data_IF_890069272260
#
_entry.id   IF_890069272260
#
_cell.length_a   1.000
_cell.length_b   1.000
_cell.length_c   1.000
_cell.angle_alpha   90.00
_cell.angle_beta   90.00
_cell.angle_gamma   90.00
#
_symmetry.space_group_name_H-M   'P 1'
#
loop_
_entity.id
_entity.type
_entity.pdbx_description
1 polymer ?
#
# COMPACT_ATOMS: atom_id res chain seq x y z
N UNK A 1 10.41 -5.57 -8.95
CA UNK A 1 12.17 -5.83 -9.10
C UNK A 1 12.41 -7.25 -8.06
N UNK A 2 12.70 -7.41 -8.50
CA UNK A 2 13.50 -9.57 -8.07
C UNK A 2 13.91 -9.28 -6.94
N UNK A 3 13.28 -9.75 -5.72
CA UNK A 3 13.91 -9.91 -4.37
C UNK A 3 15.04 -11.46 -4.82
N UNK A 4 14.61 -12.10 -5.40
CA UNK A 4 15.33 -12.95 -5.32
C UNK A 4 16.97 -13.21 -6.22
N UNK A 5 16.59 -12.00 -7.57
CA UNK A 5 17.63 -11.46 -8.28
C UNK A 5 18.45 -10.16 -7.27
N UNK A 6 18.00 -9.59 -6.97
CA UNK A 6 19.01 -8.84 -6.08
C UNK A 6 19.89 -9.40 -5.17
N UNK A 7 20.54 -10.23 -5.68
CA UNK A 7 21.85 -11.27 -5.06
C UNK A 7 23.06 -10.36 -4.36
N UNK A 8 22.80 -8.61 -4.31
CA UNK A 8 23.33 -8.31 -3.56
C UNK A 8 22.78 -7.10 -3.46
N UNK A 9 22.77 -7.35 -2.16
CA UNK A 9 22.09 -6.41 -0.67
C UNK A 9 22.53 -4.69 -0.36
N UNK A 10 23.54 -4.73 -1.62
CA UNK A 10 24.74 -3.70 -2.03
C UNK A 10 24.00 -2.41 -2.42
N UNK A 11 22.94 -3.23 -2.96
CA UNK A 11 21.97 -1.79 -3.83
C UNK A 11 21.26 -1.42 -3.20
N UNK A 12 20.34 -1.84 -2.52
CA UNK A 12 19.18 -1.74 -1.64
C UNK A 12 19.24 -0.39 -1.60
N UNK A 13 17.80 0.49 -2.28
CA UNK A 13 17.80 1.77 -1.24
C UNK A 13 17.02 1.38 -0.34
N UNK A 14 16.83 2.35 0.67
CA UNK A 14 16.06 1.89 2.11
C UNK A 14 14.43 2.23 1.83
N UNK A 15 14.21 2.99 0.72
CA UNK A 15 12.63 3.19 0.10
C UNK A 15 12.02 1.81 -0.78
N UNK A 16 13.40 1.26 -1.62
CA UNK A 16 12.86 -0.02 -1.88
C UNK A 16 12.22 -1.06 -0.81
N UNK A 17 12.57 -1.01 0.42
CA UNK A 17 12.84 -1.73 1.43
C UNK A 17 11.24 -1.79 1.96
N UNK A 18 10.84 -0.37 1.99
CA UNK A 18 9.64 0.04 2.49
C UNK A 18 8.77 -0.10 1.33
N UNK A 19 8.66 -0.35 0.41
CA UNK A 19 7.70 -0.89 -0.42
C UNK A 19 7.21 -2.52 -0.66
N UNK A 20 8.38 -2.74 -0.71
CA UNK A 20 8.42 -4.44 -0.40
C UNK A 20 7.38 -5.01 0.87
N UNK A 21 7.71 -4.24 2.10
CA UNK A 21 7.28 -4.32 3.81
C UNK A 21 6.05 -4.16 3.21
N UNK A 22 5.15 -3.41 2.62
CA UNK A 22 3.53 -2.95 2.33
C UNK A 22 3.40 -4.01 1.14
N UNK A 23 3.79 -4.60 0.60
CA UNK A 23 3.02 -5.23 -0.36
C UNK A 23 3.63 -7.39 0.64
N UNK A 24 4.05 -7.56 1.06
CA UNK A 24 4.27 -8.61 2.36
C UNK A 24 3.11 -8.33 3.48
N UNK A 25 2.47 -6.99 3.97
CA UNK A 25 1.68 -7.12 4.90
C UNK A 25 0.16 -6.86 4.54
N UNK A 26 0.04 -6.28 2.85
CA UNK A 26 -1.21 -6.64 2.44
C UNK A 26 -1.27 -8.07 1.62
N UNK A 27 -0.43 -8.88 1.55
CA UNK A 27 -0.54 -10.20 1.39
C UNK A 27 -0.83 -11.21 2.84
N UNK A 28 -0.50 -10.53 4.03
CA UNK A 28 -0.72 -11.02 4.87
C UNK A 28 -2.23 -10.86 5.45
N UNK A 29 -2.38 -9.83 5.46
CA UNK A 29 -3.87 -9.14 5.65
C UNK A 29 -4.97 -10.14 4.68
N UNK A 30 -4.65 -9.87 3.30
CA UNK A 30 -5.45 -11.04 2.82
C UNK A 30 -5.86 -12.55 3.01
N UNK A 31 -4.75 -13.49 4.09
CA UNK A 31 -4.89 -14.29 4.96
C UNK A 31 -5.09 -14.61 5.47
N UNK A 32 -5.20 -13.45 6.25
CA UNK A 32 -6.02 -13.18 7.96
C UNK A 32 -7.11 -12.44 7.40
N UNK A 33 -7.71 -11.64 6.57
CA UNK A 33 -9.29 -11.84 5.98
C UNK A 33 -9.75 -13.22 5.66
N UNK A 34 -9.23 -13.66 5.06
CA UNK A 34 -10.04 -15.35 4.16
C UNK A 34 -10.17 -16.47 5.46
N UNK A 35 -8.99 -16.40 6.34
CA UNK A 35 -9.47 -16.86 7.77
C UNK A 35 -10.45 -16.36 8.45
N UNK A 36 -10.54 -15.05 8.57
CA UNK A 36 -11.94 -14.58 9.43
C UNK A 36 -13.21 -14.58 9.01
N UNK A 37 -13.29 -14.93 7.37
CA UNK A 37 -14.26 -15.04 6.80
C UNK A 37 -14.56 -16.35 6.51
N UNK A 38 -13.77 -17.43 7.12
CA UNK A 38 -13.82 -18.69 6.27
C UNK A 38 -13.71 -19.14 4.84
N UNK A 39 -13.42 -18.43 4.31
CA UNK A 39 -13.97 -18.32 2.74
C UNK A 39 -13.15 -17.84 1.95
N UNK A 40 -12.17 -17.96 0.90
CA UNK A 40 -11.61 -17.00 -0.06
C UNK A 40 -12.57 -15.73 -0.40
N UNK A 41 -11.14 -14.56 -0.47
CA UNK A 41 -11.92 -13.21 -0.52
C UNK A 41 -12.06 -12.67 -1.98
N UNK A 42 -12.53 -11.67 -2.18
CA UNK A 42 -13.19 -10.13 -3.51
C UNK A 42 -12.15 -9.75 -3.36
N UNK A 43 -11.45 -9.38 -3.82
CA UNK A 43 -10.77 -8.16 -3.70
C UNK A 43 -10.45 -6.88 -4.95
N UNK A 44 -9.89 -6.00 -4.08
CA UNK A 44 -10.23 -4.66 -5.26
C UNK A 44 -8.60 -4.17 -4.93
N UNK A 45 -7.86 -3.93 -6.12
CA UNK A 45 -6.74 -2.99 -5.97
C UNK A 45 -6.74 -1.70 -7.16
N UNK A 46 -6.03 -0.93 -6.48
CA UNK A 46 -6.55 0.53 -7.46
C UNK A 46 -4.53 1.09 -7.14
N UNK A 47 -3.87 1.45 -8.16
CA UNK A 47 -3.28 1.78 -8.60
C UNK A 47 -2.24 0.08 -8.37
N UNK A 48 -2.96 -0.46 -9.11
CA UNK A 48 -2.12 -2.29 -9.67
C UNK A 48 -1.31 -2.24 -10.21
N UNK A 49 -0.73 -1.78 -11.12
CA UNK A 49 0.72 -1.64 -11.49
C UNK A 49 1.06 -2.89 -12.05
N UNK A 50 2.48 -3.43 -11.27
CA UNK A 50 2.84 -5.18 -12.27
C UNK A 50 1.55 -5.75 -11.12
N UNK A 51 1.06 -5.47 -10.87
CA UNK A 51 0.49 -6.84 -9.37
C UNK A 51 1.45 -7.17 -8.52
N UNK A 52 2.51 -6.26 -7.73
CA UNK A 52 3.19 -6.50 -7.27
C UNK A 52 2.73 -7.25 -5.75
N UNK A 53 1.73 -6.83 -5.15
CA UNK A 53 0.87 -7.50 -3.83
C UNK A 53 0.77 -9.28 -4.61
N UNK A 54 -0.27 -9.45 -5.63
CA UNK A 54 -0.38 -11.03 -5.91
C UNK A 54 1.04 -11.44 -5.94
N UNK A 55 1.83 -10.75 -7.08
CA UNK A 55 3.73 -11.80 -7.17
C UNK A 55 3.56 -12.12 -5.94
N UNK A 56 3.94 -11.16 -4.78
CA UNK A 56 4.22 -11.55 -3.38
C UNK A 56 3.56 -12.81 -3.03
N UNK A 57 2.28 -12.71 -2.76
CA UNK A 57 1.37 -14.01 -2.57
C UNK A 57 1.74 -15.03 -3.10
N UNK A 58 2.20 -15.14 -4.45
CA UNK A 58 2.22 -15.83 -5.38
C UNK A 58 3.64 -16.71 -5.02
N UNK A 59 4.47 -16.11 -4.58
CA UNK A 59 5.92 -16.96 -4.68
C UNK A 59 5.92 -16.73 -2.76
N UNK A 60 5.63 -15.96 -1.54
CA UNK A 60 5.86 -16.11 -0.43
C UNK A 60 5.11 -16.93 0.06
N UNK A 61 4.01 -17.49 0.14
CA UNK A 61 2.74 -17.92 0.80
C UNK A 61 2.56 -19.12 -0.45
N UNK A 62 3.52 -20.31 0.76
CA UNK A 62 2.97 -21.89 -0.07
C UNK A 62 1.39 -22.18 -0.03
N UNK A 63 0.90 -21.46 0.02
CA UNK A 63 -0.67 -22.26 0.29
C UNK A 63 -1.73 -21.65 -1.11
N UNK A 64 -2.48 -22.95 -1.17
CA UNK A 64 -3.06 -23.04 -2.50
C UNK A 64 -3.85 -21.47 -2.84
N UNK A 65 -3.70 -21.22 -3.51
CA UNK A 65 -3.97 -19.51 -3.86
C UNK A 65 -4.80 -19.40 -3.96
N UNK A 66 -5.97 -19.91 -4.62
CA UNK A 66 -7.45 -20.02 -4.53
C UNK A 66 -8.71 -20.47 -3.19
N UNK A 67 -7.59 -20.91 -1.95
CA UNK A 67 -7.93 -20.83 -0.96
C UNK A 67 -7.86 -19.43 0.15
N UNK A 68 -7.51 -17.89 -0.75
CA UNK A 68 -7.22 -17.02 -0.24
C UNK A 68 -7.84 -15.60 -0.95
N UNK A 69 -7.71 -15.72 -2.31
CA UNK A 69 -8.62 -14.91 -3.07
C UNK A 69 -9.33 -15.32 -3.80
N UNK A 70 -10.32 -15.31 -4.45
CA UNK A 70 -11.63 -16.15 -5.35
C UNK A 70 -11.71 -14.89 -6.50
N UNK A 71 -11.61 -13.44 -6.25
CA UNK A 71 -11.57 -13.33 -7.40
C UNK A 71 -10.74 -11.56 -7.36
N UNK A 72 -10.28 -11.08 -8.33
CA UNK A 72 -9.04 -9.75 -7.85
C UNK A 72 -9.62 -9.12 -9.27
N UNK A 73 -10.01 -7.91 -8.86
CA UNK A 73 -10.24 -6.85 -9.91
C UNK A 73 -9.19 -5.50 -9.68
N UNK A 74 -8.10 -5.31 -10.72
CA UNK A 74 -7.05 -3.91 -10.64
C UNK A 74 -7.56 -3.11 -11.36
N UNK A 75 -7.43 -2.40 -10.93
CA UNK A 75 -7.57 -0.67 -11.94
C UNK A 75 -6.20 -0.31 -11.60
N UNK A 76 -5.67 0.57 -12.91
CA UNK A 76 -4.68 1.37 -13.31
C UNK A 76 -5.31 2.62 -14.47
N UNK A 77 -4.27 3.44 -14.61
CA UNK A 77 -4.30 4.03 -15.81
C UNK A 77 -3.42 3.91 -16.71
N UNK A 78 -1.92 3.29 -16.23
CA UNK A 78 -0.92 2.83 -17.42
C UNK A 78 -1.71 1.40 -17.70
N UNK A 79 -1.66 1.54 -19.33
CA UNK A 79 -1.99 -0.12 -20.12
C UNK A 79 -1.20 -0.78 -19.94
N UNK A 80 0.46 -0.20 -19.88
CA UNK A 80 1.45 -1.28 -19.53
C UNK A 80 1.41 -2.30 -18.19
N UNK A 81 0.61 -2.13 -17.49
CA UNK A 81 0.10 -2.56 -16.36
C UNK A 81 -0.52 -4.15 -17.05
N UNK A 82 -1.18 -4.38 -18.23
CA UNK A 82 -2.02 -5.26 -18.44
C UNK A 82 -0.67 -6.84 -19.21
N UNK A 83 0.57 -6.24 -19.04
CA UNK A 83 1.67 -6.63 -19.66
C UNK A 83 2.56 -7.87 -18.64
N UNK A 84 2.98 -8.84 -19.23
CA UNK A 84 3.67 -9.11 -18.26
C UNK A 84 5.17 -9.04 -18.34
N UNK A 85 5.61 -8.56 -17.19
CA UNK A 85 6.84 -8.08 -16.87
C UNK A 85 8.40 -9.14 -17.23
N UNK A 86 8.67 -9.15 -18.30
CA UNK A 86 9.57 -10.04 -18.50
C UNK A 86 11.15 -10.82 -17.40
N UNK A 87 11.05 -9.75 -16.71
CA UNK A 87 11.83 -10.46 -15.61
C UNK A 87 10.82 -11.44 -14.75
N UNK A 88 9.65 -11.64 -14.96
CA UNK A 88 9.22 -12.61 -14.32
C UNK A 88 8.54 -13.97 -15.15
N UNK A 89 8.13 -13.91 -16.12
CA UNK A 89 8.40 -15.19 -17.22
C UNK A 89 9.25 -14.72 -18.58
N UNK A 90 9.59 -15.67 -19.05
CA UNK A 90 10.86 -15.59 -19.85
C UNK A 90 9.56 -15.66 -21.44
N UNK A 91 8.22 -15.30 -21.34
CA UNK A 91 7.55 -15.20 -22.25
C UNK A 91 7.50 -13.76 -23.16
N UNK A 92 7.17 -12.93 -21.89
CA UNK A 92 6.08 -11.67 -22.57
C UNK A 92 5.23 -11.94 -22.97
N UNK A 93 4.34 -11.03 -22.68
CA UNK A 93 2.61 -11.44 -22.85
C UNK A 93 1.97 -10.68 -22.25
N UNK A 94 0.14 -10.83 -22.55
CA UNK A 94 -0.44 -9.99 -21.60
C UNK A 94 -0.58 -11.30 -20.09
N UNK A 95 -0.63 -9.72 -19.27
CA UNK A 95 -0.90 -10.78 -18.04
C UNK A 95 -1.81 -12.04 -18.05
N UNK A 96 -2.90 -11.17 -18.04
CA UNK A 96 -4.24 -12.47 -18.14
C UNK A 96 -4.05 -13.60 -18.68
N UNK A 97 -2.94 -13.52 -19.73
CA UNK A 97 -2.80 -15.36 -20.33
C UNK A 97 -1.60 -15.86 -19.31
N UNK A 98 -1.32 -15.67 -18.40
CA UNK A 98 -0.01 -15.99 -17.40
C UNK A 98 -0.90 -17.01 -16.59
N UNK A 99 -0.18 -18.29 -16.43
CA UNK A 99 -0.96 -19.29 -15.52
C UNK A 99 -1.04 -18.48 -13.98
N UNK A 100 -0.01 -18.28 -13.42
CA UNK A 100 0.11 -17.25 -12.14
C UNK A 100 -1.15 -16.42 -11.99
N UNK A 101 -1.71 -15.91 -12.59
CA UNK A 101 -2.32 -14.73 -12.37
C UNK A 101 -3.77 -15.13 -12.83
N UNK A 102 -4.16 -16.01 -13.19
CA UNK A 102 -5.52 -17.07 -13.99
C UNK A 102 -5.74 -17.72 -12.41
N UNK A 103 -4.78 -18.06 -11.63
CA UNK A 103 -4.73 -18.96 -10.74
C UNK A 103 -5.80 -17.84 -9.10
N UNK A 104 -5.75 -16.20 -9.53
CA UNK A 104 -6.16 -15.22 -8.49
C UNK A 104 -8.13 -15.03 -9.29
N UNK A 105 -8.35 -15.45 -10.41
CA UNK A 105 -9.37 -15.12 -11.18
C UNK A 105 -9.39 -13.20 -11.54
N UNK A 106 -8.18 -13.04 -12.06
CA UNK A 106 -7.79 -11.87 -11.90
C UNK A 106 -7.84 -11.25 -13.46
N UNK A 107 -8.57 -9.92 -13.51
CA UNK A 107 -9.48 -8.72 -14.11
C UNK A 107 -8.48 -7.58 -13.96
N UNK A 108 -7.66 -7.16 -15.03
CA UNK A 108 -7.13 -5.65 -14.91
C UNK A 108 -8.33 -4.64 -15.92
N UNK A 109 -8.67 -3.38 -14.88
CA UNK A 109 -9.12 -2.62 -15.97
C UNK A 109 -8.27 -1.18 -16.08
N UNK A 110 -8.05 -0.42 -17.26
CA UNK A 110 -7.78 0.81 -17.36
C UNK A 110 -8.51 1.73 -17.57
N UNK A 111 -7.97 2.36 -16.57
CA UNK A 111 -9.25 3.71 -15.64
C UNK A 111 -9.05 5.22 -15.63
N UNK A 112 -8.71 6.05 -15.82
CA UNK A 112 -8.19 7.02 -15.23
C UNK A 112 -9.55 7.69 -14.01
N UNK A 113 -8.75 6.79 -12.61
CA UNK A 113 -10.07 6.97 -11.67
C UNK A 113 -9.33 8.97 -11.20
N UNK A 114 -8.45 9.05 -11.34
CA UNK A 114 -8.38 10.76 -11.34
C UNK A 114 -9.27 11.68 -12.29
N UNK A 115 -9.90 11.13 -12.88
CA UNK A 115 -11.13 11.86 -13.99
C UNK A 115 -12.78 11.25 -13.58
N UNK A 116 -12.78 10.03 -13.88
CA UNK A 116 -14.09 9.41 -13.40
C UNK A 116 -13.57 8.11 -12.37
N UNK A 117 -13.78 8.73 -10.91
CA UNK A 117 -13.70 7.59 -9.64
C UNK A 117 -14.70 6.81 -9.44
N UNK A 118 -15.68 6.39 -10.47
CA UNK A 118 -16.29 5.27 -10.28
C UNK A 118 -15.80 4.48 -11.09
N UNK A 119 -16.28 3.27 -9.77
CA UNK A 119 -15.51 1.84 -10.19
C UNK A 119 -17.14 1.03 -11.12
N UNK A 120 -16.65 0.10 -12.39
CA UNK A 120 -17.62 -0.54 -12.51
C UNK A 120 -17.78 -2.18 -12.01
N UNK A 121 -17.89 -2.16 -10.78
CA UNK A 121 -18.01 -3.27 -9.80
C UNK A 121 -19.53 -2.92 -8.87
N UNK A 122 -19.80 -3.79 -8.77
CA UNK A 122 -21.52 -3.97 -7.67
C UNK A 122 -21.36 -4.08 -6.68
N UNK A 123 -22.21 -3.85 -6.14
CA UNK A 123 -22.27 -2.90 -4.19
C UNK A 123 -22.01 -4.13 -3.82
N UNK A 124 -21.33 -3.77 -2.67
CA UNK A 124 -21.08 -5.48 -1.51
C UNK A 124 -20.52 -6.39 -2.37
N UNK A 125 -19.42 -6.23 -2.75
CA UNK A 125 -19.24 -7.25 -4.34
C UNK A 125 -17.25 -7.73 -3.75
N UNK A 126 -16.68 -6.57 -2.68
CA UNK A 126 -15.19 -6.52 -2.16
C UNK A 126 -15.07 -6.94 -0.89
N UNK A 127 -14.75 -7.74 -0.23
CA UNK A 127 -13.96 -8.04 0.95
C UNK A 127 -12.94 -7.59 1.25
N UNK A 128 -11.96 -7.06 0.22
CA UNK A 128 -10.78 -6.39 0.84
C UNK A 128 -10.23 -5.48 -0.26
N UNK A 129 -9.84 -4.04 -0.15
CA UNK A 129 -9.71 -2.94 -1.02
C UNK A 129 -8.23 -2.44 -0.82
N UNK A 130 -7.52 -2.65 -1.53
CA UNK A 130 -6.41 -2.15 -0.76
C UNK A 130 -5.75 -0.76 -2.22
N UNK A 131 -5.07 0.63 -1.87
CA UNK A 131 -4.44 1.04 -3.01
C UNK A 131 -2.81 1.71 -2.19
N UNK A 132 -2.25 1.89 -2.93
CA UNK A 132 -0.55 2.35 -2.87
C UNK A 132 -0.13 3.13 -3.59
N UNK A 133 -0.08 3.87 -3.02
CA UNK A 133 0.86 5.57 -3.46
C UNK A 133 0.10 5.62 -4.89
N UNK A 134 -1.37 6.08 -4.70
CA UNK A 134 -2.29 6.40 -5.60
C UNK A 134 -3.27 7.55 -5.53
N UNK A 135 -3.29 8.03 -3.99
CA UNK A 135 -4.34 9.07 -3.55
C UNK A 135 -3.57 10.19 -3.97
N UNK A 136 -2.25 10.82 -4.21
CA UNK A 136 -1.37 11.85 -3.96
C UNK A 136 -1.13 12.07 -5.27
N UNK A 137 -1.69 11.27 -6.45
CA UNK A 137 -1.90 11.64 -7.79
C UNK A 137 -3.21 12.05 -8.61
N UNK A 138 -4.39 12.40 -7.34
CA UNK A 138 -5.83 12.50 -7.49
C UNK A 138 -5.62 14.10 -6.92
N UNK A 139 -6.37 14.89 -7.55
CA UNK A 139 -6.97 15.77 -7.02
C UNK A 139 -7.83 15.65 -5.69
N UNK A 140 -7.47 16.92 -4.97
CA UNK A 140 -7.91 16.44 -3.28
C UNK A 140 -9.56 16.74 -3.39
N UNK A 141 -10.44 17.48 -4.48
CA UNK A 141 -11.46 17.26 -4.44
C UNK A 141 -12.22 15.84 -4.87
N UNK A 142 -11.36 14.89 -5.66
CA UNK A 142 -11.68 13.70 -6.17
C UNK A 142 -11.87 12.35 -5.08
N UNK A 143 -10.88 12.75 -4.11
CA UNK A 143 -10.46 11.72 -2.88
C UNK A 143 -11.21 11.26 -2.01
N UNK A 144 -12.08 12.03 -1.79
CA UNK A 144 -13.91 11.83 -1.41
C UNK A 144 -14.70 10.88 -2.01
N UNK A 145 -14.93 11.15 -2.79
CA UNK A 145 -15.74 10.74 -4.19
C UNK A 145 -15.32 9.18 -4.34
N UNK A 146 -14.16 8.93 -4.82
CA UNK A 146 -13.38 7.89 -4.79
C UNK A 146 -13.42 6.59 -3.69
N UNK A 147 -13.17 7.21 -2.66
CA UNK A 147 -13.58 6.20 -1.16
C UNK A 147 -14.59 5.99 -1.26
N UNK A 148 -16.21 7.15 -1.52
CA UNK A 148 -17.48 6.80 -1.29
C UNK A 148 -17.50 5.84 -2.36
N UNK A 149 -17.33 5.67 -3.25
CA UNK A 149 -17.25 4.45 -4.51
C UNK A 149 -16.94 3.20 -3.88
N UNK A 150 -15.64 3.28 -3.34
CA UNK A 150 -15.11 2.17 -3.22
C UNK A 150 -15.40 1.30 -1.92
N UNK A 151 -16.09 2.16 -0.97
CA UNK A 151 -16.66 1.72 0.28
C UNK A 151 -18.54 1.41 -0.58
N UNK A 152 -19.00 1.63 -1.52
CA UNK A 152 -19.86 1.36 -1.90
C UNK A 152 -19.49 -0.09 -2.85
N UNK A 153 -18.66 -0.52 -3.44
CA UNK A 153 -17.98 -1.69 -3.34
C UNK A 153 -18.01 -2.96 -2.49
N UNK A 154 -17.53 -2.10 -1.41
CA UNK A 154 -17.21 -3.12 -0.43
C UNK A 154 -18.15 -3.55 0.21
N UNK A 155 -18.10 -4.92 1.05
CA UNK A 155 -18.97 -5.19 1.60
C UNK A 155 -19.17 -5.00 3.28
N UNK A 156 -20.53 -4.46 3.91
CA UNK A 156 -19.96 -4.21 5.33
C UNK A 156 -19.09 -5.08 6.06
N UNK A 157 -18.70 -4.56 6.90
CA UNK A 157 -17.33 -4.89 7.83
C UNK A 157 -16.21 -5.47 6.67
N UNK A 158 -15.82 -4.95 5.39
CA UNK A 158 -14.72 -5.13 4.76
C UNK A 158 -13.91 -3.95 4.79
N UNK A 159 -12.15 -5.01 5.23
CA UNK A 159 -10.75 -4.70 5.15
C UNK A 159 -10.37 -3.76 3.74
N UNK A 160 -10.20 -2.46 4.42
CA UNK A 160 -9.06 -1.60 3.49
C UNK A 160 -7.77 -1.74 3.96
N UNK A 161 -6.74 -1.09 3.28
CA UNK A 161 -5.70 -0.64 3.18
C UNK A 161 -4.95 0.28 1.98
N UNK A 162 -4.50 1.31 2.70
CA UNK A 162 -4.18 2.65 1.94
C UNK A 162 -3.04 3.28 2.34
N UNK A 163 -2.16 3.34 1.31
CA UNK A 163 -1.07 4.23 2.11
C UNK A 163 -0.84 5.68 1.00
N UNK A 164 0.53 6.42 1.37
CA UNK A 164 0.50 7.57 0.76
C UNK A 164 1.26 7.71 1.25
N UNK A 165 2.13 9.34 0.57
CA UNK A 165 3.26 9.80 0.96
C UNK A 165 2.37 10.86 2.43
N UNK A 166 3.23 10.69 3.68
CA UNK A 166 2.24 11.93 4.52
C UNK A 166 3.16 13.27 4.44
N UNK A 167 2.22 14.76 3.91
CA UNK A 167 2.72 15.81 4.17
C UNK A 167 3.32 16.00 5.55
N UNK A 168 4.41 16.84 5.34
CA UNK A 168 5.09 17.66 6.80
C UNK A 168 4.69 19.13 6.51
N UNK A 169 3.89 19.55 6.59
CA UNK A 169 3.20 20.38 6.54
C UNK A 169 4.65 22.08 6.10
N UNK A 170 5.52 21.40 5.33
CA UNK A 170 6.77 22.22 4.17
C UNK A 170 6.15 23.01 3.15
N UNK A 171 7.25 23.93 3.24
CA UNK A 171 6.37 24.30 1.58
C UNK A 171 7.27 23.71 0.80
N UNK A 172 8.19 22.64 0.60
CA UNK A 172 8.83 21.66 0.25
C UNK A 172 8.07 21.76 -1.58
N UNK A 173 8.49 21.83 -2.54
CA UNK A 173 8.13 21.64 -3.69
C UNK A 173 7.87 20.17 -3.93
N UNK A 174 6.56 19.36 -4.41
CA UNK A 174 5.85 18.36 -4.77
C UNK A 174 6.94 17.34 -5.57
N UNK A 175 6.97 16.14 -5.51
CA UNK A 175 7.54 15.63 -6.88
C UNK A 175 6.57 15.80 -8.09
N UNK A 176 6.80 15.74 -8.81
CA UNK A 176 6.92 16.32 -10.59
C UNK A 176 5.20 15.68 -10.66
N UNK A 177 4.81 14.74 -10.43
CA UNK A 177 3.79 13.38 -10.72
C UNK A 177 2.86 13.73 -9.30
N UNK A 178 2.94 14.18 -8.06
CA UNK A 178 2.02 14.61 -7.29
C UNK A 178 1.28 15.56 -7.05
N UNK A 179 -0.17 15.42 -7.37
CA UNK A 179 -0.79 16.54 -7.20
C UNK A 179 -0.88 17.23 -6.02
N UNK A 180 -1.26 16.46 -4.72
CA UNK A 180 -1.62 16.75 -3.54
C UNK A 180 -1.18 15.09 -2.58
N UNK A 181 -0.19 15.84 -1.98
CA UNK A 181 -0.12 15.13 -0.71
C UNK A 181 -0.61 15.44 0.63
N UNK A 182 -1.65 14.64 1.15
CA UNK A 182 -2.17 14.58 2.22
C UNK A 182 -1.38 14.33 3.57
N UNK A 183 -1.66 15.82 4.88
CA UNK A 183 -1.19 15.56 5.67
C UNK A 183 -2.13 14.69 6.93
N UNK A 184 -1.04 14.51 8.02
CA UNK A 184 -1.77 12.97 8.13
C UNK A 184 -3.03 13.28 9.09
N UNK A 185 -2.86 14.34 10.29
CA UNK A 185 -4.67 14.50 10.67
C UNK A 185 -5.76 14.83 9.60
N UNK A 186 -5.68 15.46 8.40
CA UNK A 186 -6.43 15.75 7.60
C UNK A 186 -7.04 14.20 6.74
N UNK A 187 -5.68 13.59 6.36
CA UNK A 187 -6.13 12.36 5.76
C UNK A 187 -6.95 11.72 6.99
N UNK A 188 -6.44 11.41 8.06
CA UNK A 188 -7.27 10.68 8.92
C UNK A 188 -8.77 11.20 9.03
N UNK A 189 -9.42 11.97 9.31
CA UNK A 189 -10.20 12.78 9.21
C UNK A 189 -11.07 12.66 8.32
N UNK A 190 -10.28 12.56 6.78
CA UNK A 190 -10.85 12.28 5.45
C UNK A 190 -11.63 10.74 5.67
N UNK A 191 -10.60 9.58 6.24
CA UNK A 191 -10.75 7.96 6.08
C UNK A 191 -11.70 7.61 7.20
N UNK A 192 -12.21 8.72 8.56
CA UNK A 192 -12.84 8.06 9.42
C UNK A 192 -14.41 8.75 8.96
N UNK A 193 -14.35 8.96 7.93
CA UNK A 193 -16.14 9.19 7.34
C UNK A 193 -16.23 8.11 6.96
N UNK A 194 -15.89 7.30 6.67
CA UNK A 194 -16.33 5.49 6.16
C UNK A 194 -15.92 4.66 6.48
N UNK A 195 -14.45 4.95 7.28
CA UNK A 195 -13.56 4.15 8.27
C UNK A 195 -13.74 3.86 9.71
N UNK A 196 -13.88 2.59 10.07
CA UNK A 196 -12.99 2.82 11.58
C UNK A 196 -11.57 2.46 11.34
N UNK A 197 -10.78 3.38 11.82
CA UNK A 197 -9.19 2.53 11.51
C UNK A 197 -8.46 2.08 12.76
N UNK A 198 -8.53 0.59 12.46
CA UNK A 198 -7.74 -0.24 13.21
C UNK A 198 -6.32 -0.19 13.15
N UNK A 199 -5.37 0.04 12.89
CA UNK A 199 -4.11 0.79 12.81
C UNK A 199 -3.53 1.84 11.97
N UNK A 200 -2.47 2.45 12.04
CA UNK A 200 -1.63 3.48 11.27
C UNK A 200 -0.29 2.81 11.18
N UNK A 201 0.37 2.80 10.22
CA UNK A 201 2.11 2.06 10.17
C UNK A 201 2.77 3.34 9.26
N UNK A 202 3.55 3.96 10.38
CA UNK A 202 4.24 4.74 9.15
C UNK A 202 5.40 3.90 8.58
N UNK A 203 6.16 3.51 7.12
CA UNK A 203 6.84 2.69 6.65
C UNK A 203 8.51 3.71 6.93
N UNK A 204 8.53 4.55 6.45
CA UNK A 204 10.14 5.45 6.38
C UNK A 204 9.78 7.03 7.54
N UNK A 205 10.85 7.08 8.42
CA UNK A 205 11.01 8.12 8.77
C UNK A 205 12.24 8.95 8.61
N UNK A 206 12.78 9.99 8.66
CA UNK A 206 13.78 11.39 8.16
C UNK A 206 13.95 11.19 9.68
N UNK A 207 15.83 10.99 9.39
CA UNK A 207 16.11 10.98 10.97
C UNK A 207 15.75 12.66 12.09
N UNK A 208 16.37 13.68 10.94
CA UNK A 208 15.84 15.17 11.77
C UNK A 208 14.36 15.05 12.35
N UNK A 209 13.47 14.29 12.09
CA UNK A 209 12.16 13.89 12.30
C UNK A 209 11.67 13.31 13.56
N UNK A 210 12.58 12.29 13.57
CA UNK A 210 12.49 11.21 14.16
C UNK A 210 13.44 11.34 15.85
N UNK A 211 14.47 12.33 15.39
CA UNK A 211 15.26 13.15 16.19
C UNK A 211 14.47 14.40 17.64
N UNK A 212 13.80 14.88 16.48
CA UNK A 212 12.59 15.76 17.21
C UNK A 212 11.53 15.10 17.91
N UNK A 213 11.16 14.32 17.14
CA UNK A 213 9.90 13.39 17.71
C UNK A 213 10.36 12.96 19.27
N UNK A 214 11.51 12.29 19.27
CA UNK A 214 11.98 11.57 20.41
C UNK A 214 12.52 12.14 21.83
N UNK A 215 13.51 12.97 21.30
CA UNK A 215 13.74 14.06 22.02
C UNK A 215 13.43 15.48 22.87
N UNK A 216 12.75 15.89 21.75
CA UNK A 216 11.94 17.46 22.02
C UNK A 216 10.44 16.30 23.29
N UNK A 217 9.62 15.43 22.39
CA UNK A 217 8.44 14.87 22.90
C UNK A 217 8.37 13.73 23.84
N UNK A 218 9.65 12.84 23.26
CA UNK A 218 9.16 11.57 24.49
C UNK A 218 10.41 11.35 25.05
N UNK A 219 10.98 12.23 25.76
CA UNK A 219 12.41 12.49 26.68
C UNK A 219 13.68 11.68 26.07
N UNK A 220 14.10 11.55 25.33
CA UNK A 220 14.92 10.36 24.71
C UNK A 220 16.55 11.78 24.94
N UNK A 221 17.23 11.71 24.88
CA UNK A 221 18.61 11.87 24.59
C UNK A 221 19.53 12.05 23.43
N UNK A 222 20.12 13.23 23.00
CA UNK A 222 20.82 12.79 21.35
C UNK A 222 21.64 11.55 21.79
N UNK A 223 22.12 11.59 22.71
CA UNK A 223 23.38 10.48 23.13
C UNK A 223 22.89 9.34 22.89
N UNK A 224 21.62 8.86 23.63
CA UNK A 224 20.74 8.03 23.13
C UNK A 224 20.48 7.46 21.70
N UNK A 225 20.18 8.48 21.15
CA UNK A 225 19.66 8.55 19.66
C UNK A 225 20.97 8.23 18.81
N UNK A 226 22.52 8.53 19.06
CA UNK A 226 23.43 8.54 18.42
C UNK A 226 24.14 7.05 18.61
N UNK A 227 23.37 6.58 20.01
CA UNK A 227 23.99 4.80 19.93
C UNK A 227 23.08 3.87 19.58
N UNK A 228 21.81 4.23 19.23
CA UNK A 228 20.73 3.77 18.34
C UNK A 228 21.50 3.51 16.95
N UNK A 229 21.54 4.72 16.58
CA UNK A 229 22.04 4.57 14.86
C UNK A 229 23.33 4.15 14.77
N UNK A 230 24.28 4.06 15.82
CA UNK A 230 25.53 3.45 15.64
C UNK A 230 25.48 1.81 15.76
N UNK A 231 24.54 1.09 16.68
CA UNK A 231 23.80 -0.42 16.55
C UNK A 231 23.24 -0.87 15.80
N UNK A 232 22.42 -0.12 15.43
CA UNK A 232 21.26 -0.64 14.67
C UNK A 232 21.65 -0.59 12.66
N UNK A 233 22.19 0.50 12.94
CA UNK A 233 22.35 1.53 11.40
C UNK A 233 21.26 2.57 11.19
N UNK A 234 21.80 3.43 10.38
CA UNK A 234 20.64 4.58 9.85
C UNK A 234 19.19 4.08 9.14
N UNK A 235 19.92 2.96 8.35
CA UNK A 235 18.38 2.55 7.50
C UNK A 235 17.61 1.90 8.28
N UNK A 236 18.04 0.71 8.92
CA UNK A 236 17.12 -0.07 9.87
C UNK A 236 16.26 0.95 11.00
N UNK A 237 16.99 1.77 11.67
CA UNK A 237 16.18 2.72 12.25
C UNK A 237 14.99 3.62 11.97
N UNK A 238 15.11 4.03 11.00
CA UNK A 238 14.45 4.87 10.08
C UNK A 238 13.07 4.41 9.77
N UNK A 239 13.42 2.51 9.42
CA UNK A 239 11.79 1.84 9.37
C UNK A 239 11.63 1.28 10.56
N UNK A 240 12.07 1.08 11.39
CA UNK A 240 11.83 0.57 12.81
C UNK A 240 11.07 1.42 13.44
N UNK A 241 11.68 2.50 13.22
CA UNK A 241 11.21 4.09 14.24
C UNK A 241 9.91 4.90 13.68
N UNK A 242 9.98 4.49 12.10
CA UNK A 242 8.79 5.02 11.56
C UNK A 242 7.25 4.05 12.03
N UNK A 243 7.00 2.80 12.15
CA UNK A 243 6.33 2.04 12.75
C UNK A 243 5.39 2.78 14.26
N UNK A 244 6.05 3.07 14.84
CA UNK A 244 5.33 3.68 16.21
C UNK A 244 5.16 5.03 16.50
N UNK A 245 5.59 5.93 15.08
CA UNK A 245 5.51 7.28 14.62
C UNK A 245 5.10 7.64 13.79
N UNK A 246 3.88 7.19 13.45
CA UNK A 246 2.97 7.46 12.09
C UNK A 246 3.20 8.12 11.51
N UNK A 247 2.38 9.45 12.05
CA UNK A 247 2.87 10.69 12.19
C UNK A 247 3.56 11.68 11.71
N UNK A 248 4.92 11.18 12.42
CA UNK A 248 5.97 11.68 11.66
C UNK A 248 6.80 10.86 10.27
N UNK A 249 6.37 10.00 10.38
CA UNK A 249 6.43 9.46 8.48
C UNK A 249 6.86 10.10 7.46
N UNK A 250 7.34 9.28 6.66
CA UNK A 250 7.21 10.41 5.14
C UNK A 250 5.87 9.61 4.39
N UNK A 251 5.80 8.47 4.76
CA UNK A 251 4.87 7.89 4.26
C UNK A 251 3.85 6.54 5.33
N UNK A 252 2.64 6.58 5.28
CA UNK A 252 1.79 5.84 5.89
C UNK A 252 0.78 5.17 5.52
N UNK A 253 0.68 4.04 6.31
CA UNK A 253 0.01 2.97 5.46
C UNK A 253 -1.11 2.95 6.84
N UNK A 254 -2.04 2.88 6.66
CA UNK A 254 -3.70 2.81 7.23
C UNK A 254 -4.56 1.39 6.90
N UNK A 255 -4.47 1.10 8.24
CA UNK A 255 -5.09 -0.47 8.27
C UNK A 255 -6.83 0.39 8.28
N UNK A 256 -8.15 -0.30 7.35
CA UNK A 256 -8.98 0.26 7.74
C UNK A 256 -9.99 -0.60 8.15
N UNK A 257 -11.19 -0.36 8.10
CA UNK A 257 -12.82 -1.26 8.51
C UNK A 257 -13.88 -0.51 7.92
N UNK A 258 -14.35 -1.22 6.89
CA UNK A 258 -15.76 0.08 6.59
C UNK A 258 -16.47 -0.25 7.87
N UNK A 259 -17.15 1.17 7.91
CA UNK A 259 -18.24 0.99 8.28
C UNK A 259 -19.99 0.58 8.51
#
# INVERSE_FOLDING_TARGET
>A
MNIASAGVLGNWRPDEIAHISRYDKIATLCIEEAKRLGRPIDTLEVGCGECWTLRNLYKAHVVKKSDIIRSYAGYDIDPACELENPFWSNAGGLLKESTWFKNFNGEIRIQDLTVNPIFDLENESIDFFWSTEVIEHMRREFVPLWLDDATRCMRPDALAYISTPNHDGSNAKLPKDHIYEWGFEELKTELERNFHIESVVGTFIQLPKLRKALVNTNGWTTEQMDLLEERFGRHFLRMAAATPYPEYSNNCAWVLRKK
#
